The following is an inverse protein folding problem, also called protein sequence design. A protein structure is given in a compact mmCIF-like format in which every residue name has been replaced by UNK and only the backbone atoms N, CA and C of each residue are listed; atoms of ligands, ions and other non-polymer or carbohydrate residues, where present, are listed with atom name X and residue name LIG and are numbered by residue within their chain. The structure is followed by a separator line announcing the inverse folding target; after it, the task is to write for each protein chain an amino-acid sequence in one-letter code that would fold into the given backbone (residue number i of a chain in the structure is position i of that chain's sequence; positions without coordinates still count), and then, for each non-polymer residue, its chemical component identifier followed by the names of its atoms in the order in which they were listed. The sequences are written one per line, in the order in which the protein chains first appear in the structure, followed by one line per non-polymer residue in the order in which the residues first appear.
data_IF_792220105402
#
_entry.id   IF_792220105402
#
_cell.length_a   1.000
_cell.length_b   1.000
_cell.length_c   1.000
_cell.angle_alpha   90.00
_cell.angle_beta   90.00
_cell.angle_gamma   90.00
#
_symmetry.space_group_name_H-M   'P 1'
#
loop_
_entity.id
_entity.type
_entity.pdbx_description
1 polymer ?
#
# COMPACT_ATOMS: atom_id res chain seq x y z
N UNK A 1 0.58 14.72 -6.05
CA UNK A 1 -0.10 14.04 -5.32
C UNK A 1 -1.07 13.43 -6.71
N UNK A 2 -1.09 14.66 -7.35
CA UNK A 2 -2.41 14.78 -8.77
C UNK A 2 -2.15 13.47 -9.92
N UNK A 3 -0.69 13.35 -9.86
CA UNK A 3 -0.25 12.19 -10.91
C UNK A 3 -0.97 11.18 -10.88
N UNK A 4 -1.27 10.15 -10.08
CA UNK A 4 -1.72 8.83 -9.52
C UNK A 4 -3.08 8.90 -9.71
N UNK A 5 -3.94 9.58 -9.01
CA UNK A 5 -5.43 9.64 -9.80
C UNK A 5 -5.02 9.66 -11.07
N UNK A 6 -4.73 10.81 -12.04
CA UNK A 6 -4.67 11.04 -12.81
C UNK A 6 -4.59 10.05 -13.51
N UNK A 7 -3.36 9.61 -13.78
CA UNK A 7 -3.28 7.79 -14.42
C UNK A 7 -3.70 7.15 -14.30
N UNK A 8 -4.41 6.75 -12.90
CA UNK A 8 -5.34 5.32 -12.60
C UNK A 8 -6.34 5.55 -13.61
N UNK A 9 -6.83 7.08 -13.60
CA UNK A 9 -8.19 7.13 -14.02
C UNK A 9 -7.62 7.30 -15.57
N UNK A 10 -6.96 7.64 -16.30
CA UNK A 10 -6.38 8.10 -17.97
C UNK A 10 -6.62 6.54 -18.21
N UNK A 11 -5.54 5.83 -17.80
CA UNK A 11 -5.12 4.33 -17.63
C UNK A 11 -6.36 3.38 -17.59
N UNK A 12 -6.64 3.18 -16.47
CA UNK A 12 -7.72 1.99 -16.15
C UNK A 12 -9.06 2.55 -16.74
N UNK A 13 -9.39 3.24 -16.39
CA UNK A 13 -10.97 4.21 -16.47
C UNK A 13 -11.34 4.27 -17.71
N UNK A 14 -10.52 5.09 -17.94
CA UNK A 14 -10.95 5.10 -20.34
C UNK A 14 -10.50 3.78 -20.77
N UNK A 15 -9.59 2.69 -20.33
CA UNK A 15 -9.46 1.48 -21.02
C UNK A 15 -10.87 0.69 -20.99
N UNK A 16 -11.35 0.67 -19.76
CA UNK A 16 -12.64 0.09 -19.35
C UNK A 16 -13.75 0.28 -20.15
N UNK A 17 -13.62 2.17 -20.47
CA UNK A 17 -14.92 2.86 -21.24
C UNK A 17 -14.74 2.42 -23.00
N UNK A 18 -13.56 2.15 -23.49
CA UNK A 18 -12.86 1.93 -24.80
C UNK A 18 -12.90 0.40 -24.74
N UNK A 19 -13.37 -0.73 -23.68
CA UNK A 19 -13.09 -2.28 -24.01
C UNK A 19 -11.49 -2.39 -24.57
N UNK A 20 -10.40 -2.46 -23.83
CA UNK A 20 -9.08 -1.89 -23.94
C UNK A 20 -8.47 -2.30 -23.34
N UNK A 21 -8.09 -4.17 -23.54
CA UNK A 21 -7.54 -5.17 -22.66
C UNK A 21 -5.99 -4.82 -22.53
N UNK A 22 -5.90 -4.47 -21.19
CA UNK A 22 -4.78 -3.99 -20.38
C UNK A 22 -3.92 -5.17 -20.48
N UNK A 23 -2.93 -4.87 -21.22
CA UNK A 23 -1.20 -6.12 -20.90
C UNK A 23 -0.37 -5.22 -20.13
N UNK A 24 -0.05 -6.47 -19.66
CA UNK A 24 1.47 -5.59 -18.52
C UNK A 24 2.48 -4.88 -19.40
N UNK A 25 2.77 -4.04 -19.09
CA UNK A 25 2.67 -3.04 -17.38
C UNK A 25 1.48 -2.08 -16.76
N UNK A 26 0.52 -2.04 -17.76
CA UNK A 26 -0.04 -1.22 -17.79
C UNK A 26 -1.48 -1.51 -16.86
N UNK A 27 -0.95 -2.78 -16.34
CA UNK A 27 -2.45 -3.34 -15.03
C UNK A 27 -1.77 -3.14 -13.80
N UNK A 28 -0.48 -2.30 -13.40
CA UNK A 28 -0.70 -1.77 -12.00
C UNK A 28 0.26 -1.30 -11.68
N UNK A 29 1.98 -2.36 -12.58
CA UNK A 29 2.81 -2.16 -12.51
C UNK A 29 3.74 -0.66 -12.58
N UNK A 30 3.61 0.13 -13.37
CA UNK A 30 3.73 1.66 -13.60
C UNK A 30 4.06 2.50 -12.62
N UNK A 31 5.17 2.95 -12.57
CA UNK A 31 5.70 3.32 -11.09
C UNK A 31 4.55 4.80 -10.89
N UNK A 32 3.88 5.43 -12.53
CA UNK A 32 2.79 6.23 -11.76
C UNK A 32 1.90 6.09 -11.05
N UNK A 33 1.24 4.85 -11.04
CA UNK A 33 0.34 4.76 -9.64
C UNK A 33 0.81 4.30 -8.82
N UNK A 34 2.19 4.59 -8.00
CA UNK A 34 2.67 4.75 -7.28
C UNK A 34 3.21 5.69 -6.34
N UNK A 35 3.77 6.86 -7.19
CA UNK A 35 4.29 8.01 -6.97
C UNK A 35 3.68 8.79 -6.42
N UNK A 36 1.92 9.00 -5.96
CA UNK A 36 1.32 10.03 -5.14
C UNK A 36 1.54 9.22 -3.64
N UNK A 37 1.67 8.22 -3.77
CA UNK A 37 2.19 7.72 -2.31
C UNK A 37 3.24 7.96 -1.58
N UNK A 38 4.03 7.51 -2.37
CA UNK A 38 5.34 7.95 -2.26
C UNK A 38 5.86 9.39 -1.84
N UNK A 39 5.58 10.22 -2.63
CA UNK A 39 5.29 12.21 -2.03
C UNK A 39 4.59 12.31 -0.92
N UNK A 40 3.23 11.68 -1.02
CA UNK A 40 2.55 12.16 0.49
C UNK A 40 3.51 12.07 1.81
N UNK A 41 4.05 10.11 1.56
CA UNK A 41 4.83 10.25 2.62
C UNK A 41 6.35 11.21 2.73
N UNK A 42 6.61 11.74 1.84
CA UNK A 42 7.91 12.41 1.76
C UNK A 42 7.30 13.93 1.95
N UNK A 43 5.96 14.37 1.68
CA UNK A 43 5.59 15.82 2.16
C UNK A 43 4.99 15.78 3.77
N UNK A 44 4.70 14.59 4.11
CA UNK A 44 4.25 14.44 5.37
C UNK A 44 5.50 14.51 6.12
N UNK A 45 6.61 13.95 5.99
CA UNK A 45 7.93 13.48 6.32
C UNK A 45 8.53 15.60 6.60
N UNK A 46 8.24 16.12 5.61
CA UNK A 46 8.78 17.43 5.41
C UNK A 46 7.81 18.71 6.10
N UNK A 47 7.48 18.13 6.70
CA UNK A 47 5.80 19.12 7.76
C UNK A 47 5.00 19.98 6.57
N UNK A 48 4.81 19.50 5.32
CA UNK A 48 4.53 20.21 3.70
C UNK A 48 2.66 20.36 4.10
N UNK A 49 2.27 19.31 4.71
CA UNK A 49 0.90 19.26 5.03
C UNK A 49 0.61 19.31 6.67
N UNK A 50 0.13 20.62 6.76
CA UNK A 50 -0.74 20.73 7.71
C UNK A 50 -1.86 20.77 7.98
N UNK A 51 -2.64 19.59 8.44
CA UNK A 51 -3.81 19.33 8.18
C UNK A 51 -4.20 19.55 10.00
N UNK A 52 -5.04 20.67 10.15
CA UNK A 52 -5.43 20.94 11.61
C UNK A 52 -7.08 20.17 11.99
N UNK A 53 -7.11 18.92 11.63
CA UNK A 53 -8.08 17.87 11.72
C UNK A 53 -8.18 17.35 13.06
N UNK A 54 -9.25 17.91 13.59
CA UNK A 54 -8.99 16.66 14.97
C UNK A 54 -8.84 15.38 14.44
N UNK A 55 -8.50 14.04 15.65
CA UNK A 55 -8.64 12.98 15.45
C UNK A 55 -9.71 12.37 15.10
N UNK A 56 -10.77 12.75 15.82
CA UNK A 56 -11.83 12.57 15.72
C UNK A 56 -12.53 12.21 13.87
N UNK A 57 -12.63 13.60 13.51
CA UNK A 57 -12.74 13.93 12.59
C UNK A 57 -11.77 12.85 11.14
N UNK A 58 -11.07 13.14 11.26
CA UNK A 58 -9.67 11.66 10.19
C UNK A 58 -10.43 10.45 10.47
N UNK A 59 -10.52 10.26 11.93
CA UNK A 59 -11.36 8.39 11.97
C UNK A 59 -12.72 8.46 11.22
N UNK A 60 -13.69 9.42 10.91
CA UNK A 60 -15.10 9.53 10.47
C UNK A 60 -14.47 9.28 8.88
N UNK A 61 -13.68 10.11 8.67
CA UNK A 61 -13.24 10.32 7.19
C UNK A 61 -12.72 8.90 6.38
N UNK A 62 -12.33 8.73 7.51
CA UNK A 62 -11.41 7.24 7.03
C UNK A 62 -12.39 5.93 6.95
N UNK A 63 -13.33 5.98 7.91
CA UNK A 63 -14.42 5.22 7.60
C UNK A 63 -15.66 5.42 6.53
N UNK A 64 -15.81 6.72 6.47
CA UNK A 64 -16.57 7.10 5.21
C UNK A 64 -16.00 6.69 4.13
N UNK A 65 -14.35 6.99 3.97
CA UNK A 65 -14.11 6.43 2.39
C UNK A 65 -13.83 5.10 2.45
N UNK A 66 -13.79 4.09 3.48
CA UNK A 66 -13.52 2.26 3.21
C UNK A 66 -15.48 2.08 2.87
N UNK A 67 -16.44 2.43 3.33
CA UNK A 67 -17.47 2.56 2.97
C UNK A 67 -17.48 2.84 0.99
N UNK A 68 -17.24 4.43 1.04
CA UNK A 68 -17.14 4.44 -0.28
C UNK A 68 -16.46 3.33 -0.90
N UNK A 69 -15.29 3.16 -0.84
CA UNK A 69 -14.77 1.82 -1.38
C UNK A 69 -15.37 0.49 -1.53
N UNK A 70 -16.09 0.19 -0.53
CA UNK A 70 -16.73 -1.12 -0.16
C UNK A 70 -17.98 -0.97 -1.38
N UNK A 71 -18.63 0.37 -1.83
CA UNK A 71 -19.66 0.27 -2.96
C UNK A 71 -19.03 0.70 -4.26
N UNK A 72 -17.67 1.03 -4.26
CA UNK A 72 -17.43 0.87 -5.46
C UNK A 72 -16.80 -0.61 -6.14
N UNK A 73 -16.55 -1.05 -5.43
CA UNK A 73 -16.43 -2.34 -4.98
C UNK A 73 -17.17 -3.15 -5.78
N UNK A 74 -18.46 -3.33 -4.98
CA UNK A 74 -19.63 -3.50 -4.90
C UNK A 74 -20.25 -3.64 -6.52
N UNK A 75 -19.94 -2.03 -7.14
CA UNK A 75 -21.09 -1.74 -8.04
C UNK A 75 -19.92 -2.13 -9.40
N UNK A 76 -18.54 -2.23 -8.88
CA UNK A 76 -18.00 -3.16 -10.27
C UNK A 76 -17.95 -4.77 -10.26
N UNK A 77 -18.11 -5.11 -9.03
CA UNK A 77 -18.51 -6.66 -9.27
C UNK A 77 -19.50 -6.89 -9.84
N UNK A 78 -20.82 -5.70 -9.82
CA UNK A 78 -22.36 -6.62 -10.11
C UNK A 78 -22.03 -5.75 -11.66
N UNK A 79 -21.53 -5.16 -11.97
CA UNK A 79 -21.08 -5.00 -13.40
C UNK A 79 -20.16 -6.32 -14.46
N UNK A 80 -19.97 -7.35 -13.45
CA UNK A 80 -19.20 -8.17 -14.39
C UNK A 80 -17.72 -8.11 -14.21
N UNK A 81 -17.24 -6.73 -13.57
CA UNK A 81 -15.57 -6.43 -14.01
C UNK A 81 -15.19 -7.13 -12.44
N UNK A 82 -14.46 -8.62 -11.81
CA UNK A 82 -14.35 -8.73 -11.16
C UNK A 82 -12.52 -8.18 -10.87
N UNK A 83 -11.83 -7.82 -11.71
CA UNK A 83 -10.86 -7.34 -12.02
C UNK A 83 -10.13 -5.51 -11.36
N UNK A 84 -11.25 -5.01 -11.49
CA UNK A 84 -12.43 -3.64 -11.14
C UNK A 84 -12.42 -3.78 -9.64
N UNK A 85 -13.35 -4.89 -9.57
CA UNK A 85 -13.58 -4.94 -8.08
C UNK A 85 -12.81 -5.34 -7.01
N UNK A 86 -11.70 -5.66 -7.18
CA UNK A 86 -10.87 -6.61 -6.53
C UNK A 86 -9.65 -5.83 -6.62
N UNK A 87 -9.32 -5.17 -7.35
CA UNK A 87 -7.95 -3.68 -7.71
C UNK A 87 -7.99 -3.28 -6.56
N UNK A 88 -6.56 -2.52 -5.95
CA UNK A 88 -6.65 -1.56 -5.08
C UNK A 88 -6.27 -0.30 -5.79
N UNK A 89 -6.17 -0.52 -7.36
CA UNK A 89 -6.07 0.65 -8.30
C UNK A 89 -7.43 1.40 -8.64
N UNK A 90 -8.01 1.83 -7.29
CA UNK A 90 -9.54 2.08 -7.63
C UNK A 90 -9.46 3.79 -7.08
N UNK A 91 -10.48 4.82 -7.82
CA UNK A 91 -9.90 6.35 -7.45
C UNK A 91 -10.15 6.08 -5.47
N UNK A 92 -11.30 5.53 -4.87
CA UNK A 92 -11.76 5.53 -4.01
C UNK A 92 -10.66 4.60 -3.02
N UNK A 93 -9.56 3.94 -3.67
CA UNK A 93 -8.65 2.59 -2.56
C UNK A 93 -7.64 4.28 -2.73
N UNK A 94 -7.55 5.10 -3.28
CA UNK A 94 -6.62 6.53 -3.12
C UNK A 94 -6.51 7.24 -2.29
N UNK A 95 -7.36 7.58 -2.41
CA UNK A 95 -8.39 8.45 -0.92
C UNK A 95 -8.26 7.66 0.09
N UNK A 96 -8.75 6.56 0.27
CA UNK A 96 -8.89 5.73 1.82
C UNK A 96 -7.29 5.37 1.86
N UNK A 97 -6.24 5.02 1.46
CA UNK A 97 -4.82 5.16 1.37
C UNK A 97 -4.32 6.40 2.15
N UNK A 98 -4.61 7.24 1.28
CA UNK A 98 -4.27 8.36 1.50
C UNK A 98 -4.86 9.15 2.96
N UNK A 99 -5.82 9.26 3.32
CA UNK A 99 -6.55 9.26 4.51
C UNK A 99 -6.09 8.46 5.44
N UNK A 100 -5.71 7.04 5.29
CA UNK A 100 -5.17 6.48 6.80
C UNK A 100 -3.79 6.65 6.52
N UNK A 101 -2.92 7.10 5.58
CA UNK A 101 -1.32 7.46 5.96
C UNK A 101 -1.39 8.75 6.28
N UNK A 102 -2.23 9.65 5.99
CA UNK A 102 -2.56 11.14 7.36
C UNK A 102 -2.83 10.97 8.48
N UNK A 103 -3.77 10.09 8.54
CA UNK A 103 -4.54 9.75 10.26
C UNK A 103 -2.76 9.13 10.66
N UNK A 104 -2.27 7.99 10.34
CA UNK A 104 -1.49 7.24 11.11
C UNK A 104 -0.44 8.46 11.33
N UNK A 105 0.20 9.41 10.76
CA UNK A 105 1.02 9.84 10.81
C UNK A 105 0.34 11.10 11.85
N UNK A 106 -0.79 11.91 12.04
CA UNK A 106 -1.33 12.67 12.81
C UNK A 106 -1.11 11.94 13.98
N UNK A 107 -1.85 10.54 14.38
CA UNK A 107 -1.27 10.06 15.20
C UNK A 107 -0.12 9.54 16.38
N UNK A 108 0.57 9.08 15.03
CA UNK A 108 2.36 9.07 15.59
C UNK A 108 2.97 10.49 15.97
N UNK A 109 2.57 11.79 15.29
CA UNK A 109 2.78 12.89 15.57
C UNK A 109 2.38 13.41 16.95
N UNK A 110 0.92 13.28 17.36
CA UNK A 110 0.32 13.62 18.89
C UNK A 110 1.16 12.61 20.01
N UNK A 111 2.23 12.07 19.50
CA UNK A 111 2.83 11.93 21.22
C UNK A 111 2.37 10.03 21.36
N UNK A 112 1.16 10.03 21.52
CA UNK A 112 0.46 8.74 21.61
C UNK A 112 1.10 7.22 21.46
N UNK A 113 2.35 7.41 20.56
CA UNK A 113 3.35 6.59 20.44
C UNK A 113 4.40 6.45 21.94
N UNK A 114 4.50 6.88 22.22
CA UNK A 114 5.28 6.71 24.03
C UNK A 114 4.46 5.70 25.00
N UNK A 115 3.16 5.59 24.81
CA UNK A 115 2.48 4.84 25.67
C UNK A 115 2.74 3.34 24.83
N UNK A 116 2.96 2.71 23.56
CA UNK A 116 2.87 2.06 22.78
C UNK A 116 3.92 1.10 23.60
N UNK A 117 3.52 -0.44 23.24
CA UNK A 117 4.51 -1.67 23.97
C UNK A 117 6.01 -1.26 22.70
N UNK A 118 6.98 -1.78 23.61
CA UNK A 118 8.46 -1.34 22.71
C UNK A 118 8.58 -2.10 21.44
N UNK A 119 8.12 -3.09 21.56
CA UNK A 119 7.76 -4.69 21.05
C UNK A 119 7.30 -4.15 19.49
N UNK A 120 6.09 -3.39 19.63
CA UNK A 120 5.25 -3.09 18.42
C UNK A 120 6.36 -1.30 17.64
N UNK A 121 6.61 -0.71 18.81
CA UNK A 121 7.40 0.19 18.42
C UNK A 121 8.73 -0.09 17.29
N UNK A 122 9.13 -1.30 18.05
CA UNK A 122 10.63 -2.03 17.00
C UNK A 122 10.20 -2.62 15.80
N UNK A 123 8.93 -3.40 15.67
CA UNK A 123 8.58 -4.05 14.89
C UNK A 123 8.33 -3.28 14.01
N UNK A 124 7.20 -2.01 14.12
CA UNK A 124 6.98 -0.96 13.17
C UNK A 124 8.28 -0.44 12.33
N UNK A 125 9.47 -0.42 12.92
CA UNK A 125 10.63 0.69 12.70
C UNK A 125 11.09 -0.88 11.62
N UNK A 126 11.67 -2.35 11.83
CA UNK A 126 11.97 -3.06 11.64
C UNK A 126 11.62 -2.97 10.08
N UNK A 127 10.18 -3.16 10.10
CA UNK A 127 9.09 -3.00 8.54
C UNK A 127 9.48 -1.92 8.06
N UNK A 128 9.40 -0.76 8.63
CA UNK A 128 9.73 0.42 7.77
C UNK A 128 11.25 0.61 7.00
N UNK A 129 12.27 1.07 7.92
CA UNK A 129 13.33 0.41 7.45
C UNK A 129 13.99 -0.66 6.04
N UNK A 130 12.83 -1.61 6.11
CA UNK A 130 13.13 -2.64 5.05
C UNK A 130 12.03 -2.37 4.04
N UNK A 131 11.04 -1.94 4.25
CA UNK A 131 10.66 -1.65 3.66
C UNK A 131 10.42 -1.62 1.75
N UNK A 132 11.40 -0.64 1.47
CA UNK A 132 11.83 -0.86 0.03
C UNK A 132 12.61 -2.17 -0.29
N UNK A 133 13.17 -2.90 0.10
CA UNK A 133 13.55 -4.31 0.11
C UNK A 133 12.24 -5.49 -0.09
N UNK A 134 11.68 -5.24 1.27
CA UNK A 134 10.09 -5.96 0.91
C UNK A 134 9.41 -5.72 -0.25
N UNK A 135 9.57 -4.99 -0.55
CA UNK A 135 8.26 -4.42 -1.79
C UNK A 135 8.98 -4.78 -3.35
N UNK A 136 10.21 -4.88 -3.05
CA UNK A 136 10.99 -5.44 -3.99
C UNK A 136 11.10 -7.20 -4.19
N UNK A 137 10.82 -7.88 -3.37
CA UNK A 137 10.86 -9.38 -3.16
C UNK A 137 9.93 -10.31 -3.14
N UNK A 138 8.66 -9.16 -2.31
CA UNK A 138 7.19 -10.02 -1.95
C UNK A 138 6.67 -10.53 -3.36
N UNK A 139 6.57 -10.13 -4.66
CA UNK A 139 6.37 -10.43 -5.40
C UNK A 139 6.66 -12.09 -5.61
N UNK A 140 8.15 -12.14 -5.81
CA UNK A 140 8.80 -13.15 -5.84
C UNK A 140 8.37 -14.02 -4.85
N UNK A 141 8.27 -13.96 -3.69
CA UNK A 141 7.98 -14.67 -2.88
C UNK A 141 6.49 -15.55 -2.52
N UNK A 142 5.75 -14.52 -3.06
CA UNK A 142 4.36 -14.83 -3.27
C UNK A 142 3.78 -15.75 -4.59
N UNK A 143 4.89 -15.84 -5.36
CA UNK A 143 5.02 -16.51 -6.85
C UNK A 143 5.57 -18.21 -6.15
N UNK A 144 6.67 -18.16 -5.23
CA UNK A 144 7.59 -19.48 -4.27
C UNK A 144 6.46 -19.97 -3.26
N UNK A 145 5.29 -18.96 -3.17
CA UNK A 145 4.70 -19.47 -1.87
C UNK A 145 3.59 -20.29 -2.06
N UNK A 146 2.79 -19.50 -3.46
CA UNK A 146 1.89 -20.10 -3.96
C UNK A 146 2.11 -21.47 -4.65
N UNK A 147 3.26 -21.64 -5.37
CA UNK A 147 3.89 -22.63 -5.55
C UNK A 147 3.76 -24.53 -4.82
N UNK A 148 4.57 -23.70 -3.57
CA UNK A 148 5.16 -24.38 -2.49
C UNK A 148 3.97 -25.16 -1.54
N UNK A 149 3.11 -24.14 -1.27
CA UNK A 149 2.12 -24.15 0.09
C UNK A 149 0.78 -23.80 -0.77
N UNK A 150 -0.38 -24.54 -1.33
CA UNK A 150 -1.27 -23.92 -2.59
C UNK A 150 -2.45 -23.25 -1.29
N UNK A 151 -2.37 -24.30 -0.23
CA UNK A 151 -3.23 -24.04 0.90
C UNK A 151 -2.89 -22.97 1.64
N UNK A 152 -1.69 -22.31 1.79
CA UNK A 152 -1.52 -20.71 2.67
C UNK A 152 -2.21 -19.44 1.36
N UNK A 153 -3.14 -20.04 0.35
CA UNK A 153 -3.22 -19.10 -0.53
C UNK A 153 -4.69 -18.51 -0.01
N UNK A 154 -4.65 -18.53 1.59
CA UNK A 154 -6.14 -17.75 2.00
C UNK A 154 -5.47 -16.46 2.72
N UNK A 155 -6.09 -15.87 2.17
CA UNK A 155 -6.54 -14.20 2.86
C UNK A 155 -6.87 -14.14 4.28
N UNK A 156 -5.92 -13.46 5.59
CA UNK A 156 -5.08 -13.12 5.40
C UNK A 156 -3.49 -13.34 5.60
N UNK A 157 -3.81 -14.72 6.05
CA UNK A 157 -2.38 -15.45 6.09
C UNK A 157 -1.60 -15.04 5.14
N UNK A 158 -1.56 -15.69 4.02
CA UNK A 158 -0.71 -15.09 2.69
C UNK A 158 0.06 -14.33 2.59
N UNK A 159 -0.74 -13.17 3.18
CA UNK A 159 -0.30 -11.94 3.10
C UNK A 159 0.62 -11.62 4.55
N UNK A 160 0.66 -11.97 5.86
CA UNK A 160 1.58 -12.17 6.45
C UNK A 160 2.91 -13.20 6.78
N UNK A 161 2.64 -14.08 5.56
CA UNK A 161 3.49 -14.92 5.23
C UNK A 161 4.68 -14.33 4.75
N UNK A 162 3.72 -13.61 3.38
CA UNK A 162 4.75 -13.12 2.45
C UNK A 162 6.07 -11.69 3.18
N UNK A 163 5.29 -11.07 4.49
CA UNK A 163 5.55 -9.74 5.18
C UNK A 163 6.56 -10.20 5.88
N UNK A 164 6.26 -11.39 6.51
CA UNK A 164 7.40 -12.19 7.38
C UNK A 164 8.61 -12.75 6.77
N UNK A 165 8.28 -13.33 5.54
CA UNK A 165 9.39 -14.01 5.05
C UNK A 165 10.41 -12.80 4.08
N UNK A 166 9.49 -12.11 3.64
CA UNK A 166 9.75 -10.72 2.50
C UNK A 166 11.13 -10.14 3.82
N UNK A 167 10.93 -9.20 4.99
CA UNK A 167 11.53 -8.83 6.16
C UNK A 167 12.53 -9.65 6.55
N UNK A 168 12.40 -11.07 6.58
CA UNK A 168 13.95 -12.21 7.05
C UNK A 168 14.47 -11.88 5.57
N UNK A 169 14.11 -12.54 4.69
CA UNK A 169 14.90 -12.01 3.34
C UNK A 169 15.95 -11.22 3.10
N UNK A 170 15.62 -9.57 3.14
CA UNK A 170 15.98 -8.62 3.40
C UNK A 170 16.92 -8.33 4.32
N UNK A 171 16.79 -8.88 5.92
CA UNK A 171 17.36 -8.74 6.45
C UNK A 171 18.56 -9.31 6.49
N UNK A 172 18.50 -10.74 6.04
CA UNK A 172 19.82 -11.51 5.69
C UNK A 172 20.36 -10.84 4.30
N UNK A 173 20.09 -10.34 3.47
CA UNK A 173 20.84 -9.88 2.38
C UNK A 173 21.41 -7.88 2.70
N UNK A 174 20.66 -7.10 3.53
CA UNK A 174 21.37 -6.64 4.65
C UNK A 174 22.67 -7.18 5.42
N UNK A 175 22.50 -8.33 5.94
CA UNK A 175 24.06 -9.14 6.55
C UNK A 175 24.87 -9.21 5.79
N UNK A 176 24.62 -9.99 4.38
CA UNK A 176 25.75 -10.53 3.50
C UNK A 176 25.91 -9.47 2.62
N UNK A 177 25.51 -8.21 2.48
CA UNK A 177 25.98 -6.99 1.28
C UNK A 177 26.26 -6.69 2.18
N UNK A 178 26.62 -6.05 3.53
CA UNK A 178 27.43 -5.26 4.38
C UNK A 178 27.39 -3.62 3.82
N UNK A 179 28.30 -3.14 3.44
CA UNK A 179 28.12 -2.01 2.82
C UNK A 179 27.38 -1.74 1.67
N UNK A 180 27.46 -2.31 1.06
CA UNK A 180 26.71 -2.38 0.25
C UNK A 180 25.03 -2.38 0.01
N UNK A 181 24.73 -3.15 1.31
CA UNK A 181 23.39 -2.79 1.65
C UNK A 181 22.55 -1.25 1.18
N UNK A 182 22.99 -0.41 1.22
CA UNK A 182 22.44 0.81 0.63
C UNK A 182 21.53 0.89 -0.76
N UNK A 183 21.68 0.16 -2.13
CA UNK A 183 21.46 -0.51 -2.39
C UNK A 183 19.69 -1.00 -2.58
N UNK A 184 19.77 -2.09 -1.52
CA UNK A 184 18.11 -2.50 -0.99
C UNK A 184 17.51 -1.52 -0.04
N UNK A 185 18.08 -0.37 0.23
CA UNK A 185 17.26 0.28 1.27
C UNK A 185 17.62 0.47 2.70
#
# INVERSE_FOLDING_TARGET
WFVTPISIFLIRYISLWFNIELGFPFQGELFVFWFGFYYLGVSLKNGYINLQLSPKCLTNLCLFSLVIQGVEGFIWYWMGNFDMATTQLKMSSIITTGLFCISAYIYIEAGDLNEQPVVLKKFLKVLGDNSFGIYLCHMLIIRILNKLVPMANVFPINAIFVIMISTVCVMMAHRILGKHAYIIG
#
